data_IF_923004797360
#
_entry.id   IF_923004797360
#
_cell.length_a   1.000
_cell.length_b   1.000
_cell.length_c   1.000
_cell.angle_alpha   90.00
_cell.angle_beta   90.00
_cell.angle_gamma   90.00
#
_symmetry.space_group_name_H-M   'P 1'
#
loop_
_entity.id
_entity.type
_entity.pdbx_description
1 polymer ?
#
# COMPACT_ATOMS: atom_id res chain seq x y z
N UNK A 1 -35.12 12.71 4.37
CA UNK A 1 -36.10 13.55 3.38
C UNK A 1 -35.63 13.71 1.98
N UNK A 2 -36.34 13.10 1.42
CA UNK A 2 -35.82 13.06 -0.37
C UNK A 2 -36.47 14.48 -0.68
N UNK A 3 -36.22 14.53 -2.47
CA UNK A 3 -35.60 15.97 -2.63
C UNK A 3 -36.58 17.19 -2.81
N UNK A 4 -36.61 18.05 -1.36
CA UNK A 4 -37.10 19.36 -1.54
C UNK A 4 -36.07 20.27 -2.65
N UNK A 5 -37.02 21.45 -2.51
CA UNK A 5 -36.01 22.58 -3.85
C UNK A 5 -35.74 23.63 -2.58
N UNK A 6 -35.03 23.13 -1.73
CA UNK A 6 -34.09 23.98 -0.79
C UNK A 6 -32.90 23.94 -0.99
N UNK A 7 -32.30 23.04 -1.53
CA UNK A 7 -31.12 22.79 -2.05
C UNK A 7 -30.01 23.63 -2.43
N UNK A 8 -30.84 24.83 -2.88
CA UNK A 8 -30.40 25.75 -4.10
C UNK A 8 -29.38 26.70 -2.92
N UNK A 9 -27.84 26.95 -3.59
CA UNK A 9 -26.87 27.54 -2.51
C UNK A 9 -26.62 26.38 -1.23
N UNK A 10 -26.74 25.47 -1.21
CA UNK A 10 -25.95 24.75 0.44
C UNK A 10 -24.81 23.73 -0.83
N UNK A 11 -23.78 24.22 -1.48
CA UNK A 11 -23.05 23.86 -2.10
C UNK A 11 -21.72 23.22 -1.17
N UNK A 12 -20.74 22.51 -1.52
CA UNK A 12 -20.13 21.81 -0.67
C UNK A 12 -18.57 22.68 -1.66
N UNK A 13 -17.90 22.62 -0.74
CA UNK A 13 -16.42 23.20 -1.61
C UNK A 13 -15.40 22.72 -1.07
N UNK A 14 -14.33 22.19 -2.35
CA UNK A 14 -13.22 21.48 -2.58
C UNK A 14 -12.05 22.44 -2.15
N UNK A 15 -10.53 22.16 -1.21
CA UNK A 15 -9.72 23.14 -1.49
C UNK A 15 -9.76 24.43 -0.87
N UNK A 16 -10.95 25.21 -0.51
CA UNK A 16 -10.96 26.04 0.64
C UNK A 16 -10.27 25.73 1.90
N UNK A 17 -10.96 25.29 1.85
CA UNK A 17 -10.48 24.67 3.61
C UNK A 17 -8.73 24.65 3.77
N UNK A 18 -7.63 25.13 4.75
CA UNK A 18 -6.53 24.79 4.23
C UNK A 18 -5.91 23.11 4.49
N UNK A 19 -7.16 22.19 5.59
CA UNK A 19 -6.89 21.00 5.36
C UNK A 19 -6.91 20.49 4.18
N UNK A 20 -7.87 20.70 3.38
CA UNK A 20 -7.84 19.66 1.85
C UNK A 20 -6.64 19.90 1.09
N UNK A 21 -5.73 20.56 1.95
CA UNK A 21 -4.28 21.10 0.90
C UNK A 21 -4.76 21.36 -0.57
N UNK A 22 -5.09 22.36 -0.94
CA UNK A 22 -5.98 22.31 -2.38
C UNK A 22 -4.79 23.17 -3.03
N UNK A 23 -4.51 22.85 -4.25
CA UNK A 23 -3.60 23.63 -5.34
C UNK A 23 -3.98 23.15 -6.66
N UNK A 24 -3.76 24.16 -7.67
CA UNK A 24 -4.09 24.01 -8.45
C UNK A 24 -3.77 22.61 -9.69
N UNK A 25 -4.48 21.80 -9.84
CA UNK A 25 -3.81 20.48 -10.73
C UNK A 25 -4.18 19.16 -9.84
N UNK A 26 -4.18 19.31 -8.42
CA UNK A 26 -4.97 18.15 -7.35
C UNK A 26 -6.04 17.61 -7.70
N UNK A 27 -6.57 16.27 -7.70
CA UNK A 27 -7.67 15.70 -8.41
C UNK A 27 -8.04 15.00 -6.77
N UNK A 28 -9.45 15.53 -6.36
CA UNK A 28 -9.94 14.63 -6.06
C UNK A 28 -11.59 13.66 -6.14
N UNK A 29 -11.76 12.75 -5.65
CA UNK A 29 -12.61 11.85 -5.88
C UNK A 29 -13.81 12.18 -4.55
N UNK A 30 -14.63 12.40 -4.83
CA UNK A 30 -16.07 12.73 -4.34
C UNK A 30 -17.07 11.28 -4.15
N UNK A 31 -16.80 10.90 -2.85
CA UNK A 31 -17.92 9.67 -2.56
C UNK A 31 -19.11 9.78 -1.37
N UNK A 32 -20.44 9.29 -2.19
CA UNK A 32 -21.30 9.13 -1.67
C UNK A 32 -21.51 7.36 -0.85
N UNK A 33 -21.79 7.67 0.44
CA UNK A 33 -21.93 6.29 1.15
C UNK A 33 -23.45 6.07 1.48
N UNK A 34 -23.88 5.23 0.71
CA UNK A 34 -25.49 4.54 0.76
C UNK A 34 -25.30 3.71 1.64
N UNK A 35 -27.28 3.30 2.47
CA UNK A 35 -27.54 2.57 3.23
C UNK A 35 -27.33 0.90 2.57
N UNK A 36 -27.56 -0.04 3.48
CA UNK A 36 -28.02 -1.34 2.77
C UNK A 36 -28.85 -1.46 1.51
N UNK A 37 -29.75 -1.00 1.67
CA UNK A 37 -30.39 -0.65 0.66
C UNK A 37 -30.33 0.23 -0.67
N UNK A 38 -29.49 0.83 -0.84
CA UNK A 38 -28.60 1.60 -1.75
C UNK A 38 -29.22 2.85 -1.85
N UNK A 39 -30.95 3.31 -1.32
CA UNK A 39 -31.85 4.18 -1.46
C UNK A 39 -31.52 5.63 -0.48
N UNK A 40 -30.71 5.07 0.73
CA UNK A 40 -30.74 6.68 1.50
C UNK A 40 -29.36 6.59 1.92
N UNK A 41 -28.65 7.78 1.62
CA UNK A 41 -27.21 8.51 1.29
C UNK A 41 -27.32 8.36 3.26
N UNK A 42 -26.12 8.16 3.11
CA UNK A 42 -25.62 8.00 5.07
C UNK A 42 -24.35 9.19 4.58
N UNK A 43 -23.16 9.04 4.32
CA UNK A 43 -22.27 10.26 4.37
C UNK A 43 -22.09 10.41 3.04
N UNK A 44 -21.20 11.62 2.88
CA UNK A 44 -20.19 11.97 1.53
C UNK A 44 -19.15 12.56 2.21
N UNK A 45 -18.19 12.22 1.56
CA UNK A 45 -16.79 12.68 2.18
C UNK A 45 -16.14 13.03 0.63
N UNK A 46 -14.45 13.81 0.92
CA UNK A 46 -13.49 13.85 -0.58
C UNK A 46 -12.57 13.60 -0.67
N UNK A 47 -11.83 12.48 -1.04
CA UNK A 47 -10.38 12.14 -0.52
C UNK A 47 -9.30 13.06 -2.03
N UNK A 48 -8.34 13.10 -1.86
CA UNK A 48 -7.43 13.43 -3.03
C UNK A 48 -7.27 12.26 -3.96
N UNK A 49 -7.15 12.49 -5.12
CA UNK A 49 -6.73 10.81 -5.89
C UNK A 49 -5.57 10.92 -5.57
N UNK A 50 -4.53 11.07 -4.80
CA UNK A 50 -3.00 10.65 -4.17
C UNK A 50 -3.39 9.56 -2.81
N UNK A 51 -3.98 10.21 -2.19
CA UNK A 51 -4.33 9.79 -1.04
C UNK A 51 -5.82 7.76 -1.14
N UNK A 52 -6.18 7.91 -2.69
CA UNK A 52 -6.68 7.40 -3.44
C UNK A 52 -5.93 6.23 -4.04
N UNK A 53 -4.96 6.85 -4.58
CA UNK A 53 -3.89 6.13 -5.13
C UNK A 53 -4.12 4.60 -3.92
N UNK A 54 -4.21 3.42 -3.70
CA UNK A 54 -4.24 2.85 -2.13
C UNK A 54 -2.44 2.79 -2.17
N UNK A 55 -2.57 3.61 -1.13
CA UNK A 55 -0.94 3.54 -0.05
C UNK A 55 -0.23 3.05 -0.77
N UNK A 56 0.77 3.84 -1.83
CA UNK A 56 1.34 3.06 -2.98
C UNK A 56 2.57 2.81 -1.95
N UNK A 57 2.69 1.99 -1.29
CA UNK A 57 3.33 1.27 -0.11
C UNK A 57 4.66 0.69 -0.73
N UNK A 58 5.50 1.65 -0.92
CA UNK A 58 7.29 1.10 -1.58
C UNK A 58 7.41 -0.06 -0.66
N UNK A 59 7.51 -1.45 -1.20
CA UNK A 59 8.06 -2.26 -0.98
C UNK A 59 9.27 -2.47 -1.93
N UNK A 60 10.42 -2.52 -0.93
CA UNK A 60 11.90 -3.35 -1.45
C UNK A 60 12.16 -4.11 -0.90
N UNK A 61 12.77 -5.15 -1.99
CA UNK A 61 13.60 -6.62 -1.45
C UNK A 61 14.96 -6.28 -1.65
N UNK A 62 15.36 -6.64 -0.57
CA UNK A 62 17.15 -6.43 -0.27
C UNK A 62 17.47 -8.27 0.21
N UNK A 63 18.89 -8.33 -0.41
CA UNK A 63 19.09 -10.20 -0.74
C UNK A 63 20.74 -9.94 -0.43
N UNK A 64 20.58 -11.38 -0.08
CA UNK A 64 22.38 -11.74 -0.30
C UNK A 64 22.80 -11.41 -1.45
N UNK A 65 22.52 -11.53 -3.04
CA UNK A 65 23.06 -11.53 -3.80
C UNK A 65 23.16 -9.84 -4.35
N UNK A 66 22.66 -9.36 -3.96
CA UNK A 66 22.57 -7.41 -3.84
C UNK A 66 23.53 -6.87 -3.25
N UNK A 67 23.89 -7.51 -2.42
CA UNK A 67 24.37 -6.88 -0.67
C UNK A 67 23.58 -6.34 -0.36
N UNK A 68 22.52 -6.62 -0.34
CA UNK A 68 20.94 -6.33 0.78
C UNK A 68 21.24 -4.61 0.48
N UNK A 69 21.49 -4.63 -1.23
CA UNK A 69 20.69 -3.46 -1.29
C UNK A 69 19.33 -3.24 -1.85
N UNK A 70 18.48 -2.32 -1.58
CA UNK A 70 16.90 -2.36 -1.43
C UNK A 70 16.82 -1.94 -2.63
N UNK A 71 15.93 -3.02 -3.57
CA UNK A 71 15.37 -2.87 -5.29
C UNK A 71 13.82 -2.57 -4.89
N UNK A 72 13.27 -1.49 -5.55
CA UNK A 72 11.79 -1.10 -5.51
C UNK A 72 11.08 -2.49 -5.99
N UNK A 73 9.71 -2.87 -5.47
CA UNK A 73 9.08 -3.98 -6.15
C UNK A 73 7.97 -2.83 -6.68
N UNK A 74 7.38 -3.76 -8.32
CA UNK A 74 6.78 -3.23 -8.70
C UNK A 74 5.31 -3.59 -8.15
N UNK A 75 3.63 -2.91 -8.10
CA UNK A 75 2.67 -3.14 -8.07
C UNK A 75 2.03 -3.54 -9.28
N UNK A 76 1.16 -4.49 -9.06
CA UNK A 76 0.52 -5.36 -10.38
C UNK A 76 -0.74 -5.03 -9.56
N UNK A 77 -1.91 -4.28 -10.04
CA UNK A 77 -2.62 -3.74 -9.93
C UNK A 77 -4.12 -4.91 -10.06
N UNK A 78 -3.43 -5.41 -11.50
CA UNK A 78 -4.76 -6.32 -11.95
C UNK A 78 -4.97 -8.01 -11.30
N UNK A 79 -3.29 -8.14 -10.37
CA UNK A 79 -3.40 -9.25 -9.67
C UNK A 79 -3.18 -9.20 -7.62
N UNK A 80 -3.17 -7.73 -8.07
CA UNK A 80 -3.09 -6.98 -6.79
C UNK A 80 -2.18 -7.33 -5.58
N UNK A 81 -0.84 -7.28 -6.10
CA UNK A 81 0.31 -7.71 -5.60
C UNK A 81 1.77 -6.58 -6.04
N UNK A 82 2.69 -7.08 -5.19
CA UNK A 82 3.77 -6.28 -5.31
C UNK A 82 4.94 -7.43 -6.23
N UNK A 83 5.34 -6.83 -7.03
CA UNK A 83 6.33 -8.18 -7.44
C UNK A 83 7.81 -7.39 -8.56
N UNK A 84 8.61 -8.51 -8.07
CA UNK A 84 10.28 -8.17 -8.64
C UNK A 84 10.91 -9.53 -9.36
N UNK A 85 11.00 -9.24 -10.12
CA UNK A 85 11.41 -10.53 -10.73
C UNK A 85 13.00 -10.41 -10.91
N UNK A 86 13.88 -11.54 -10.12
CA UNK A 86 14.83 -11.83 -10.15
C UNK A 86 15.98 -12.94 -10.49
N UNK A 87 17.05 -12.23 -11.20
CA UNK A 87 18.06 -13.44 -11.67
C UNK A 87 19.20 -13.62 -11.00
N UNK A 88 18.64 -14.93 -10.05
CA UNK A 88 19.48 -16.03 -10.40
C UNK A 88 20.92 -16.22 -10.11
N UNK A 89 21.43 -15.93 -10.33
CA UNK A 89 22.65 -16.01 -11.36
C UNK A 89 23.82 -16.85 -10.66
N UNK A 90 24.62 -17.23 -9.34
CA UNK A 90 25.39 -17.64 -8.66
C UNK A 90 24.68 -19.16 -7.35
N UNK A 91 25.48 -20.54 -7.84
CA UNK A 91 24.91 -21.05 -6.81
C UNK A 91 25.47 -20.85 -5.26
N UNK A 92 24.26 -20.73 -4.35
CA UNK A 92 24.42 -19.89 -2.77
C UNK A 92 23.49 -19.93 -2.19
N UNK A 93 23.16 -19.92 -1.03
CA UNK A 93 22.80 -19.56 0.08
C UNK A 93 21.66 -18.12 -0.34
N UNK A 94 20.31 -17.81 -0.81
CA UNK A 94 19.80 -16.92 -1.27
C UNK A 94 18.66 -16.36 -0.47
N UNK A 95 19.36 -15.56 0.13
CA UNK A 95 18.21 -15.48 1.62
C UNK A 95 17.77 -14.30 1.23
N UNK A 96 17.18 -13.68 1.60
CA UNK A 96 15.75 -11.60 1.23
C UNK A 96 15.26 -11.74 2.51
N UNK A 97 14.88 -10.23 2.19
CA UNK A 97 14.07 -9.71 3.41
C UNK A 97 12.90 -8.54 2.17
N UNK A 98 11.73 -7.95 2.68
CA UNK A 98 11.32 -7.54 2.61
C UNK A 98 11.05 -5.92 3.55
N UNK A 99 11.32 -4.61 3.17
CA UNK A 99 11.28 -3.89 3.18
C UNK A 99 9.84 -2.71 3.02
N UNK A 100 9.18 -1.84 3.76
CA UNK A 100 8.01 -0.98 3.65
C UNK A 100 8.70 0.07 3.61
N UNK A 101 7.94 0.87 2.66
CA UNK A 101 7.81 2.82 2.61
C UNK A 101 9.52 3.58 3.03
N UNK A 102 10.58 3.18 4.29
CA UNK A 102 11.70 3.38 4.08
C UNK A 102 12.48 2.63 5.03
N UNK A 103 12.94 1.37 4.80
CA UNK A 103 13.63 0.77 5.63
C UNK A 103 13.57 0.47 6.87
N UNK A 104 12.97 1.09 7.58
CA UNK A 104 12.63 1.12 9.39
C UNK A 104 11.92 -0.52 9.69
N UNK A 105 10.92 -0.90 9.17
CA UNK A 105 10.49 -1.91 9.04
C UNK A 105 10.19 -3.19 8.10
N UNK A 106 9.99 -4.48 8.19
CA UNK A 106 10.16 -5.39 7.60
C UNK A 106 9.42 -6.53 7.86
N UNK A 107 8.96 -6.86 6.82
CA UNK A 107 8.33 -8.36 6.34
C UNK A 107 9.20 -9.32 6.65
N UNK A 108 9.37 -10.34 7.66
CA UNK A 108 10.26 -11.15 7.56
C UNK A 108 9.21 -12.60 8.13
N UNK A 109 9.85 -14.00 7.82
CA UNK A 109 9.48 -15.45 8.51
C UNK A 109 9.65 -15.46 9.77
N UNK A 110 8.39 -16.13 10.57
CA UNK A 110 8.27 -16.13 11.71
C UNK A 110 9.08 -17.53 12.07
N UNK A 111 9.93 -18.05 11.49
CA UNK A 111 10.85 -18.72 11.35
C UNK A 111 12.31 -18.42 10.87
N UNK A 112 13.42 -18.51 11.60
CA UNK A 112 14.61 -17.97 10.62
C UNK A 112 14.66 -19.15 9.43
N UNK A 113 15.32 -18.41 8.61
CA UNK A 113 15.42 -19.28 6.84
C UNK A 113 14.50 -20.32 6.65
N UNK A 114 12.94 -19.40 6.84
CA UNK A 114 11.90 -19.72 6.50
C UNK A 114 11.44 -20.03 5.08
N UNK A 115 10.98 -21.03 4.52
CA UNK A 115 10.63 -21.06 2.94
C UNK A 115 9.23 -20.39 2.43
N UNK A 116 8.35 -20.77 1.33
CA UNK A 116 7.40 -19.96 1.39
C UNK A 116 6.43 -20.24 1.68
N UNK A 117 5.88 -21.44 2.89
CA UNK A 117 5.14 -21.44 3.46
C UNK A 117 5.08 -21.09 5.51
N UNK A 118 6.33 -20.31 5.42
CA UNK A 118 6.96 -19.82 6.44
C UNK A 118 5.38 -18.90 6.86
N UNK A 119 4.84 -19.01 7.89
CA UNK A 119 4.18 -17.66 8.62
C UNK A 119 4.51 -16.01 8.38
N UNK A 120 4.06 -15.32 7.61
CA UNK A 120 4.74 -13.85 7.34
C UNK A 120 4.35 -13.05 8.59
N UNK A 121 5.42 -12.37 8.82
CA UNK A 121 5.51 -11.37 10.32
C UNK A 121 5.38 -9.82 10.17
N UNK A 122 5.41 -9.28 10.80
CA UNK A 122 5.64 -7.09 10.49
C UNK A 122 4.81 -6.84 9.72
N UNK A 123 4.92 -5.83 9.18
CA UNK A 123 5.96 -4.83 9.35
C UNK A 123 6.53 -4.53 10.76
N UNK A 124 7.70 -4.88 11.11
CA UNK A 124 8.56 -4.19 12.80
C UNK A 124 9.88 -4.32 12.19
N UNK A 125 10.22 -4.12 13.77
CA UNK A 125 11.68 -4.13 13.82
C UNK A 125 12.42 -5.27 14.12
N UNK A 126 11.54 -6.22 14.69
CA UNK A 126 12.22 -7.82 15.03
C UNK A 126 12.69 -8.70 14.07
N UNK A 127 12.47 -8.07 12.57
CA UNK A 127 13.01 -9.36 11.95
C UNK A 127 14.64 -9.39 11.80
N UNK A 128 15.40 -8.65 12.55
CA UNK A 128 16.68 -9.62 12.35
C UNK A 128 16.98 -10.66 12.38
N UNK A 129 18.02 -11.18 11.33
CA UNK A 129 18.00 -12.90 11.54
C UNK A 129 17.28 -13.91 11.01
N UNK A 130 16.21 -12.93 10.56
CA UNK A 130 14.91 -13.54 9.89
C UNK A 130 14.83 -13.78 8.43
N UNK A 131 15.31 -14.22 8.09
CA UNK A 131 15.33 -14.25 6.30
C UNK A 131 14.59 -15.44 5.84
N UNK A 132 14.09 -15.06 4.64
CA UNK A 132 13.25 -16.01 3.65
C UNK A 132 14.54 -16.57 2.33
N UNK A 133 14.44 -18.13 2.95
CA UNK A 133 15.12 -18.85 1.91
C UNK A 133 14.14 -19.36 0.75
N UNK A 134 15.59 -19.06 -0.69
CA UNK A 134 15.05 -19.84 -1.92
C UNK A 134 15.68 -20.81 -2.06
N UNK A 135 15.39 -21.72 -1.64
CA UNK A 135 15.60 -23.39 -1.67
C UNK A 135 15.09 -24.25 -2.87
N UNK A 136 16.23 -24.76 -3.63
CA UNK A 136 15.62 -25.68 -4.93
C UNK A 136 15.03 -26.82 -4.53
#
# INVERSE_FOLDING_TARGET
QGPDSYGHGKNWTIGHNPLDQGWEGVRYTVRLFVDETGSGAKEVDWVRQEELRPYRRRYYLAASWNAWAPQEMRWDEQRHRYELELECKARGLRSFQIYKDNIFSVLYPFVPDGNLDATVCGPDDAGHGRNWMIKR
#
